data_IF_621920058024
#
_entry.id   IF_621920058024
#
_cell.length_a   1.000
_cell.length_b   1.000
_cell.length_c   1.000
_cell.angle_alpha   90.00
_cell.angle_beta   90.00
_cell.angle_gamma   90.00
#
_symmetry.space_group_name_H-M   'P 1'
#
loop_
_entity.id
_entity.type
_entity.pdbx_description
1 polymer ?
#
# COMPACT_ATOMS: atom_id res chain seq x y z
N UNK A 1 8.13 -5.42 9.92
CA UNK A 1 6.28 -6.07 10.21
C UNK A 1 5.80 -6.57 9.69
N UNK A 2 4.07 -6.44 9.88
CA UNK A 2 3.49 -7.25 8.81
C UNK A 2 3.54 -6.43 7.26
N UNK A 3 3.22 -7.09 6.19
CA UNK A 3 3.37 -6.58 5.02
C UNK A 3 1.84 -6.15 4.57
N UNK A 4 1.85 -5.09 4.45
CA UNK A 4 0.35 -4.66 3.56
C UNK A 4 0.13 -4.51 2.11
N UNK A 5 -0.48 -4.68 1.35
CA UNK A 5 -0.53 -4.12 -0.19
C UNK A 5 -1.94 -3.38 -0.31
N UNK A 6 -1.91 -2.47 -1.27
CA UNK A 6 -2.69 -1.71 -1.95
C UNK A 6 -2.24 -1.86 -3.53
N UNK A 7 -3.24 -2.75 -4.11
CA UNK A 7 -2.98 -3.35 -5.89
C UNK A 7 -3.36 -1.76 -6.56
N UNK A 8 -4.49 -1.20 -6.40
CA UNK A 8 -4.64 0.61 -6.60
C UNK A 8 -4.95 1.10 -5.77
N UNK A 9 -3.27 1.47 -5.20
CA UNK A 9 -3.21 2.61 -4.03
C UNK A 9 -3.51 4.13 -4.43
N UNK A 10 -4.11 4.31 -5.58
CA UNK A 10 -4.20 6.18 -5.87
C UNK A 10 -3.19 6.56 -5.03
N UNK A 11 -3.54 7.88 -4.47
CA UNK A 11 -3.00 8.85 -3.14
C UNK A 11 -1.82 8.20 -2.38
N UNK A 12 -1.97 6.90 -2.28
CA UNK A 12 -1.79 5.67 -0.94
C UNK A 12 -2.32 6.12 0.61
N UNK A 13 -3.45 6.35 0.05
CA UNK A 13 -4.17 7.26 1.95
C UNK A 13 -4.55 5.99 2.57
N UNK A 14 -4.89 4.74 2.15
CA UNK A 14 -5.35 3.43 2.90
C UNK A 14 -3.99 2.97 2.95
N UNK A 15 -3.20 2.75 2.40
CA UNK A 15 -1.63 2.28 3.35
C UNK A 15 -1.52 2.97 4.42
N UNK A 16 -1.31 4.22 4.41
CA UNK A 16 -1.26 5.42 5.60
C UNK A 16 -2.15 4.97 6.54
N UNK A 17 -3.20 4.93 6.30
CA UNK A 17 -4.70 4.98 7.50
C UNK A 17 -3.74 3.19 8.17
N UNK A 18 -3.94 2.19 7.64
CA UNK A 18 -3.46 1.26 8.24
C UNK A 18 -2.12 1.26 9.27
N UNK A 19 -0.87 2.07 9.21
CA UNK A 19 0.10 2.44 9.54
C UNK A 19 -0.40 3.19 10.88
N UNK A 20 -1.52 4.26 10.74
CA UNK A 20 -1.83 5.38 11.66
C UNK A 20 -2.83 4.54 12.73
N UNK A 21 -3.43 3.69 12.43
CA UNK A 21 -4.90 2.68 13.34
C UNK A 21 -3.49 1.84 13.98
N UNK A 22 -2.82 0.62 13.13
CA UNK A 22 -1.83 -0.17 13.76
C UNK A 22 -1.37 0.96 14.91
N UNK A 23 -0.36 2.01 15.23
CA UNK A 23 -0.50 2.55 15.91
C UNK A 23 -1.04 3.50 17.20
N UNK A 24 -2.00 3.31 17.09
CA UNK A 24 -3.07 4.05 17.70
C UNK A 24 -3.48 2.86 18.63
N UNK A 25 -3.54 1.85 18.02
CA UNK A 25 -3.77 0.41 18.98
C UNK A 25 -3.10 0.04 19.35
N UNK A 26 -1.56 0.09 19.61
CA UNK A 26 -0.50 -0.37 20.23
C UNK A 26 -0.53 0.87 21.31
N UNK A 27 -0.50 1.70 21.21
CA UNK A 27 -0.75 2.81 21.92
C UNK A 27 -1.93 2.51 23.12
N UNK A 28 -3.04 2.38 22.50
CA UNK A 28 -3.79 1.61 23.68
C UNK A 28 -3.90 0.58 24.11
N UNK A 29 -3.10 -0.61 23.79
CA UNK A 29 -2.37 -1.27 24.60
C UNK A 29 -1.58 -1.50 25.60
N UNK A 30 -0.79 -0.18 25.13
CA UNK A 30 0.41 0.18 25.92
C UNK A 30 1.95 -0.52 25.77
N UNK A 31 1.94 -0.83 24.31
CA UNK A 31 2.32 -1.73 23.58
C UNK A 31 3.52 -0.77 23.41
N UNK A 32 4.74 -0.44 23.68
CA UNK A 32 6.04 0.63 23.44
C UNK A 32 6.91 -0.09 22.66
N UNK A 33 6.63 -1.03 22.26
CA UNK A 33 7.66 -1.98 21.18
C UNK A 33 7.35 -2.59 20.11
N UNK A 34 7.07 -2.62 18.99
CA UNK A 34 6.51 -3.59 18.08
C UNK A 34 6.88 -2.70 16.50
N UNK A 35 7.27 -3.63 15.57
CA UNK A 35 7.37 -3.56 14.35
C UNK A 35 6.48 -2.33 13.26
N UNK A 36 7.01 -1.51 12.53
CA UNK A 36 5.91 -0.66 11.61
C UNK A 36 5.83 -1.83 10.64
N UNK A 37 4.50 -1.38 10.06
CA UNK A 37 4.02 -2.00 8.96
C UNK A 37 5.24 -2.09 7.20
N UNK A 38 4.82 -2.75 6.62
CA UNK A 38 5.91 -2.86 5.34
C UNK A 38 4.77 -2.63 4.38
N UNK A 39 4.74 -1.13 3.97
CA UNK A 39 3.56 -1.04 2.78
C UNK A 39 4.04 -1.16 1.87
N UNK A 40 3.10 -1.84 0.71
CA UNK A 40 3.49 -2.39 -0.77
C UNK A 40 1.96 -1.32 -1.91
N UNK A 41 2.31 -0.71 -2.38
CA UNK A 41 1.22 0.34 -3.43
C UNK A 41 1.81 -0.34 -4.70
N UNK A 42 0.44 -0.31 -5.49
CA UNK A 42 0.67 -0.17 -6.98
C UNK A 42 -0.39 0.53 -7.45
N UNK A 43 -0.01 1.80 -8.72
CA UNK A 43 -0.63 2.55 -9.36
C UNK A 43 -0.33 2.88 -10.32
N UNK A 44 -1.71 2.80 -11.45
CA UNK A 44 -1.82 2.88 -13.01
C UNK A 44 -1.09 4.45 -13.30
N UNK A 45 -1.73 5.62 -12.69
CA UNK A 45 -1.46 6.54 -13.11
C UNK A 45 0.04 7.12 -12.29
N UNK A 46 0.64 7.91 -13.68
CA UNK A 46 2.02 8.43 -12.69
C UNK A 46 1.38 9.60 -12.14
N UNK A 47 0.80 10.32 -12.06
CA UNK A 47 0.41 11.48 -11.25
C UNK A 47 -0.31 11.33 -10.13
N UNK A 48 -1.10 10.26 -9.77
CA UNK A 48 -1.38 10.02 -8.15
C UNK A 48 -0.36 8.94 -7.70
N UNK A 49 0.62 8.14 -8.67
CA UNK A 49 1.78 7.44 -8.42
C UNK A 49 2.99 8.39 -7.45
N UNK A 50 2.76 9.60 -8.41
CA UNK A 50 3.57 10.81 -7.99
C UNK A 50 3.63 11.42 -6.30
N UNK A 51 1.86 11.28 -6.25
CA UNK A 51 1.04 12.24 -5.09
C UNK A 51 1.79 10.65 -3.84
N UNK A 52 1.38 9.61 -4.04
CA UNK A 52 1.63 8.37 -3.16
C UNK A 52 2.69 8.68 -2.67
N UNK A 53 3.55 8.78 -3.26
CA UNK A 53 5.27 8.81 -3.07
C UNK A 53 5.93 10.35 -2.36
N UNK A 54 5.21 11.35 -2.42
CA UNK A 54 4.97 12.61 -1.76
C UNK A 54 4.50 12.19 -0.27
N UNK A 55 3.23 11.76 -0.40
CA UNK A 55 2.28 11.45 0.67
C UNK A 55 2.82 10.22 2.17
N UNK A 56 3.79 9.14 0.96
CA UNK A 56 4.40 8.75 2.31
C UNK A 56 5.79 9.78 2.99
N UNK A 57 6.35 10.34 2.34
CA UNK A 57 7.34 11.39 2.92
C UNK A 57 6.64 12.17 3.45
N UNK A 58 5.14 12.60 3.19
CA UNK A 58 4.83 13.62 4.32
C UNK A 58 4.28 13.31 5.94
N UNK A 59 4.45 12.19 5.66
CA UNK A 59 3.70 11.28 6.99
C UNK A 59 4.78 10.34 7.59
N UNK A 60 6.26 10.90 7.30
CA UNK A 60 7.32 10.15 7.69
C UNK A 60 7.35 8.79 7.47
N UNK A 61 6.82 7.85 6.42
CA UNK A 61 6.60 6.39 6.10
C UNK A 61 7.21 6.14 4.86
N UNK A 62 7.69 5.21 4.94
CA UNK A 62 8.62 4.21 4.13
C UNK A 62 7.42 3.56 3.37
N UNK A 63 7.50 3.56 2.02
CA UNK A 63 6.45 2.59 1.38
C UNK A 63 6.99 2.43 0.01
N UNK A 64 6.98 0.90 -0.51
CA UNK A 64 7.46 0.40 -2.11
C UNK A 64 6.21 0.43 -2.54
N UNK A 65 5.90 1.75 -3.78
CA UNK A 65 4.81 1.80 -4.39
C UNK A 65 5.69 2.29 -5.90
N UNK A 66 4.49 1.01 -6.65
CA UNK A 66 5.64 0.69 -7.93
C UNK A 66 4.55 1.51 -9.37
N UNK A 67 4.81 1.73 -10.29
CA UNK A 67 3.97 2.06 -11.10
C UNK A 67 3.43 0.96 -12.37
N UNK A 68 2.11 1.21 -12.61
CA UNK A 68 2.17 0.05 -13.61
C UNK A 68 0.53 -0.09 -13.45
N UNK A 69 0.20 -1.03 -14.38
CA UNK A 69 -1.42 -1.89 -14.65
C UNK A 69 -1.21 -2.66 -13.93
N UNK A 70 -1.91 -2.98 -12.64
CA UNK A 70 -1.87 -4.04 -11.67
C UNK A 70 -2.14 -5.67 -12.22
N UNK A 71 -3.29 -5.75 -13.38
CA UNK A 71 -3.78 -6.68 -14.03
C UNK A 71 -2.91 -7.15 -15.01
N UNK A 72 -2.65 -6.06 -16.05
CA UNK A 72 -1.73 -6.60 -17.08
C UNK A 72 -0.38 -6.54 -16.73
N UNK A 73 -0.07 -5.96 -15.70
CA UNK A 73 1.82 -6.04 -15.37
C UNK A 73 1.64 -5.88 -13.65
N UNK A 74 1.33 -6.91 -12.46
CA UNK A 74 1.55 -7.08 -11.35
C UNK A 74 2.94 -6.91 -10.96
N UNK A 75 3.07 -5.97 -9.89
CA UNK A 75 4.87 -6.03 -9.81
C UNK A 75 5.26 -6.60 -8.73
N UNK A 76 4.72 -6.52 -7.94
CA UNK A 76 4.99 -7.92 -6.91
C UNK A 76 4.76 -9.15 -6.95
N UNK A 77 5.84 -9.49 -7.45
CA UNK A 77 6.36 -11.49 -7.90
C UNK A 77 7.10 -12.06 -7.02
N UNK A 78 7.14 -12.82 -6.50
CA UNK A 78 8.25 -14.11 -6.14
C UNK A 78 7.90 -15.19 -7.12
N UNK A 79 9.34 -15.61 -7.58
CA UNK A 79 9.29 -16.95 -8.28
C UNK A 79 8.29 -16.90 -9.44
N UNK A 80 7.99 -16.19 -10.30
CA UNK A 80 6.92 -16.08 -10.82
C UNK A 80 5.15 -15.94 -10.74
N UNK A 81 4.54 -16.19 -9.65
CA UNK A 81 3.51 -15.67 -8.69
C UNK A 81 3.26 -14.55 -8.06
N UNK A 82 2.24 -14.27 -8.60
CA UNK A 82 2.09 -13.12 -7.03
C UNK A 82 2.42 -13.43 -5.41
N UNK A 83 3.22 -12.23 -5.71
CA UNK A 83 3.80 -11.73 -3.94
C UNK A 83 2.39 -12.16 -3.07
N UNK A 84 2.40 -12.77 -2.15
CA UNK A 84 1.20 -13.07 -0.97
C UNK A 84 1.72 -11.93 0.49
N UNK A 85 0.56 -11.36 0.43
CA UNK A 85 0.41 -10.18 2.03
C UNK A 85 0.60 -10.47 3.03
N UNK A 86 -0.04 -9.99 4.12
CA UNK A 86 -0.37 -10.67 5.23
C UNK A 86 -1.29 -9.90 5.38
N UNK A 87 -1.92 -8.51 4.80
CA UNK A 87 -2.93 -7.75 4.49
C UNK A 87 -2.76 -7.08 3.12
N UNK A 88 -4.35 -7.16 2.21
CA UNK A 88 -4.78 -6.42 1.30
C UNK A 88 -5.90 -5.42 1.76
N UNK A 89 -5.41 -4.46 1.36
CA UNK A 89 -6.34 -3.26 1.83
C UNK A 89 -6.60 -2.84 0.12
N UNK A 90 -8.18 -2.58 -0.32
CA UNK A 90 -8.30 -1.81 -1.75
C UNK A 90 -9.78 -1.00 -1.73
N UNK A 91 -9.40 0.23 -2.65
CA UNK A 91 -10.86 0.91 -3.17
C UNK A 91 -11.03 0.82 -4.80
N UNK A 92 -10.97 0.02 -5.52
CA UNK A 92 -10.04 -0.02 -6.81
C UNK A 92 -11.50 0.76 -7.32
N UNK A 93 -11.06 1.32 -8.62
CA UNK A 93 -12.31 1.93 -9.52
C UNK A 93 -13.49 0.75 -9.85
N UNK A 94 -14.94 1.47 -9.79
CA UNK A 94 -15.86 0.48 -10.18
C UNK A 94 -16.32 0.95 -11.86
N UNK A 95 -16.57 -0.08 -12.15
CA UNK A 95 -17.60 -0.41 -13.89
C UNK A 95 -16.08 -0.41 -14.66
N UNK A 96 -15.03 -0.59 -14.57
CA UNK A 96 -13.83 -0.52 -15.34
C UNK A 96 -14.18 -0.94 -16.58
N UNK A 97 -14.27 -0.58 -17.80
CA UNK A 97 -14.23 -1.51 -18.99
C UNK A 97 -12.97 -1.91 -19.42
N UNK A 98 -13.13 -3.53 -20.22
CA UNK A 98 -12.22 -3.99 -21.23
C UNK A 98 -10.56 -3.97 -21.92
N UNK A 99 -10.96 -2.53 -21.82
CA UNK A 99 -10.05 -2.12 -22.62
C UNK A 99 -8.58 -1.59 -22.69
#
# INVERSE_FOLDING_TARGET
GMEVYDPCCGSGGLLIKCELVMEEKMMLRSKKKYAPLQLHGQEFTPATWAMSKMNMVIHDMEGDIEIGDTLKNPKFKVKNKLKIFDRVVANPMWNQGKD
#
